data_IF_810609389518
#
_entry.id   IF_810609389518
#
_cell.length_a   1.000
_cell.length_b   1.000
_cell.length_c   1.000
_cell.angle_alpha   90.00
_cell.angle_beta   90.00
_cell.angle_gamma   90.00
#
_symmetry.space_group_name_H-M   'P 1'
#
loop_
_entity.id
_entity.type
_entity.pdbx_description
1 polymer ?
#
# COMPACT_ATOMS: atom_id res chain seq x y z
N UNK A 1 -28.75 6.63 -1.87
CA UNK A 1 -27.61 8.07 -2.17
C UNK A 1 -26.70 6.99 -2.02
N UNK A 2 -25.85 6.24 -1.02
CA UNK A 2 -24.49 5.68 -0.72
C UNK A 2 -24.60 4.49 -1.98
N UNK A 3 -25.82 3.54 -2.10
CA UNK A 3 -25.62 2.92 -2.98
C UNK A 3 -25.89 3.06 -4.56
N UNK A 4 -26.14 4.09 -4.69
CA UNK A 4 -25.88 4.13 -6.45
C UNK A 4 -24.58 4.85 -6.37
N UNK A 5 -24.20 5.73 -5.80
CA UNK A 5 -22.87 6.12 -5.43
C UNK A 5 -21.71 4.93 -5.33
N UNK A 6 -21.85 3.91 -4.83
CA UNK A 6 -21.10 3.01 -4.91
C UNK A 6 -21.29 2.30 -6.21
N UNK A 7 -22.26 2.01 -6.58
CA UNK A 7 -22.95 1.32 -8.35
C UNK A 7 -21.67 2.11 -9.13
N UNK A 8 -22.08 3.23 -9.47
CA UNK A 8 -21.22 4.57 -10.14
C UNK A 8 -19.64 4.01 -9.87
N UNK A 9 -19.45 3.67 -8.56
CA UNK A 9 -17.83 3.70 -9.11
C UNK A 9 -17.60 2.56 -8.59
N UNK A 10 -18.57 1.26 -8.94
CA UNK A 10 -17.74 -0.01 -9.05
C UNK A 10 -17.50 -0.47 -10.41
N UNK A 11 -17.31 0.27 -11.42
CA UNK A 11 -16.78 -0.03 -12.95
C UNK A 11 -17.52 -0.37 -13.94
N UNK A 12 -19.38 -1.05 -13.23
CA UNK A 12 -20.25 -1.86 -14.16
C UNK A 12 -20.82 -0.78 -15.28
N UNK A 13 -20.53 0.69 -15.21
CA UNK A 13 -21.30 1.12 -16.56
C UNK A 13 -19.99 1.31 -17.44
N UNK A 14 -19.12 1.49 -17.37
CA UNK A 14 -17.75 1.24 -18.00
C UNK A 14 -17.64 0.22 -19.12
N UNK A 15 -17.91 -0.94 -18.65
CA UNK A 15 -18.19 -1.96 -19.13
C UNK A 15 -19.50 -2.52 -20.15
N UNK A 16 -20.73 -1.59 -19.22
CA UNK A 16 -21.88 -1.48 -19.90
C UNK A 16 -21.87 -1.07 -21.49
N UNK A 17 -21.14 0.06 -21.45
CA UNK A 17 -20.74 0.82 -22.42
C UNK A 17 -19.79 0.27 -23.80
N UNK A 18 -18.80 -0.64 -22.78
CA UNK A 18 -18.03 -1.41 -24.15
C UNK A 18 -18.76 -2.43 -24.42
N UNK A 19 -19.95 -3.25 -23.79
CA UNK A 19 -20.16 -4.36 -24.64
C UNK A 19 -19.96 -5.43 -23.58
N UNK A 20 -19.19 -5.53 -22.94
CA UNK A 20 -18.62 -6.49 -22.18
C UNK A 20 -19.05 -6.94 -21.04
N UNK A 21 -20.05 -6.55 -20.51
CA UNK A 21 -21.10 -7.27 -19.53
C UNK A 21 -22.25 -8.56 -19.70
N UNK A 22 -22.29 -9.37 -19.40
CA UNK A 22 -23.20 -10.41 -19.70
C UNK A 22 -24.88 -10.10 -19.81
N UNK A 23 -25.63 -10.47 -20.39
CA UNK A 23 -27.00 -10.05 -20.71
C UNK A 23 -27.65 -9.99 -19.34
N UNK A 24 -27.45 -11.08 -18.15
CA UNK A 24 -27.98 -10.66 -17.09
C UNK A 24 -27.47 -9.29 -16.50
N UNK A 25 -26.31 -9.08 -16.36
CA UNK A 25 -25.51 -7.36 -15.96
C UNK A 25 -26.81 -6.32 -16.64
N UNK A 26 -26.83 -6.68 -17.88
CA UNK A 26 -27.22 -5.60 -19.10
C UNK A 26 -28.81 -5.08 -18.92
N UNK A 27 -29.00 -6.06 -18.48
CA UNK A 27 -30.24 -5.67 -17.72
C UNK A 27 -30.56 -5.75 -16.51
N UNK A 28 -29.85 -6.07 -15.76
CA UNK A 28 -29.53 -5.11 -13.87
C UNK A 28 -29.18 -3.68 -14.29
N UNK A 29 -28.02 -2.73 -15.41
CA UNK A 29 -27.44 -1.94 -15.33
C UNK A 29 -28.97 -1.00 -16.35
N UNK A 30 -29.87 -1.69 -16.97
CA UNK A 30 -30.79 -0.87 -17.81
C UNK A 30 -32.05 -0.66 -16.42
N UNK A 31 -32.26 -1.42 -15.77
CA UNK A 31 -33.24 -1.59 -15.12
C UNK A 31 -32.79 -0.27 -13.39
N UNK A 32 -31.70 -0.35 -13.30
CA UNK A 32 -30.62 0.68 -12.47
C UNK A 32 -30.76 1.77 -13.58
N UNK A 33 -30.91 2.20 -14.40
CA UNK A 33 -30.67 3.68 -14.97
C UNK A 33 -32.49 4.13 -15.35
N UNK A 34 -33.77 3.32 -15.25
CA UNK A 34 -34.87 3.34 -15.48
C UNK A 34 -35.03 4.07 -13.74
N UNK A 35 -34.60 3.36 -13.08
CA UNK A 35 -34.90 3.34 -11.51
C UNK A 35 -34.09 4.99 -10.98
N UNK A 36 -32.71 5.42 -11.56
CA UNK A 36 -32.07 6.01 -10.84
C UNK A 36 -31.62 7.37 -12.02
N UNK A 37 -31.75 8.70 -12.29
CA UNK A 37 -31.70 9.38 -13.46
C UNK A 37 -30.05 9.43 -13.16
N UNK A 38 -29.44 9.28 -12.36
CA UNK A 38 -28.14 9.61 -11.95
C UNK A 38 -27.37 8.58 -12.72
N UNK A 39 -27.35 7.08 -12.60
CA UNK A 39 -27.22 6.20 -13.55
C UNK A 39 -27.08 6.79 -15.14
N UNK A 40 -28.24 6.64 -15.37
CA UNK A 40 -28.54 7.05 -17.03
C UNK A 40 -27.34 8.59 -17.21
N UNK A 41 -27.60 9.47 -16.34
CA UNK A 41 -26.17 10.34 -16.36
C UNK A 41 -25.08 10.09 -17.31
N UNK A 42 -24.69 8.93 -16.06
CA UNK A 42 -23.19 8.71 -16.49
C UNK A 42 -23.28 7.94 -17.39
N UNK A 43 -24.30 7.14 -17.64
CA UNK A 43 -23.29 6.12 -18.72
C UNK A 43 -23.61 6.72 -19.90
N UNK A 44 -24.42 8.23 -20.32
CA UNK A 44 -24.58 9.07 -20.99
C UNK A 44 -23.23 10.03 -21.12
N UNK A 45 -22.40 10.23 -19.90
CA UNK A 45 -21.23 11.01 -19.70
C UNK A 45 -20.12 9.65 -20.42
N UNK A 46 -20.23 8.89 -20.00
CA UNK A 46 -19.22 7.50 -20.40
C UNK A 46 -19.33 7.35 -21.92
N UNK A 47 -20.63 7.88 -22.66
CA UNK A 47 -21.11 7.20 -24.38
C UNK A 47 -19.95 8.18 -24.71
N UNK A 48 -20.04 9.82 -24.32
CA UNK A 48 -19.43 10.66 -24.81
C UNK A 48 -17.70 10.57 -24.95
N UNK A 49 -17.63 10.40 -23.87
CA UNK A 49 -15.96 10.38 -23.85
C UNK A 49 -15.55 9.42 -24.94
N UNK A 50 -16.35 8.36 -24.48
CA UNK A 50 -15.92 6.73 -25.42
C UNK A 50 -16.05 7.46 -27.08
N UNK A 51 -16.81 8.23 -27.60
CA UNK A 51 -17.33 9.16 -28.62
C UNK A 51 -16.05 9.96 -28.92
N UNK A 52 -15.57 10.70 -28.25
CA UNK A 52 -14.59 11.67 -28.62
C UNK A 52 -13.51 11.05 -28.55
N UNK A 53 -12.96 10.09 -28.03
CA UNK A 53 -12.29 9.30 -27.75
C UNK A 53 -11.84 8.23 -29.58
N UNK A 54 -13.48 7.78 -30.02
CA UNK A 54 -13.31 6.98 -31.19
C UNK A 54 -12.71 8.30 -32.50
N UNK A 55 -13.67 9.34 -31.97
CA UNK A 55 -13.49 9.96 -33.40
C UNK A 55 -12.08 10.86 -33.26
N UNK A 56 -11.15 11.38 -32.36
CA UNK A 56 -9.37 11.20 -32.22
C UNK A 56 -9.11 10.43 -32.72
N UNK A 57 -9.72 9.04 -32.63
CA UNK A 57 -8.43 7.89 -33.68
C UNK A 57 -9.22 7.57 -34.62
N UNK A 58 -9.83 8.18 -35.52
CA UNK A 58 -10.61 8.01 -36.74
C UNK A 58 -9.58 7.56 -37.28
N UNK A 59 -9.98 6.47 -37.97
CA UNK A 59 -9.42 5.69 -39.53
C UNK A 59 -10.11 5.83 -40.72
N UNK A 60 -10.03 6.94 -41.77
CA UNK A 60 -11.10 6.61 -42.52
C UNK A 60 -10.94 5.26 -43.39
N UNK A 61 -12.40 5.20 -43.43
CA UNK A 61 -12.73 3.89 -44.30
C UNK A 61 -12.62 3.96 -45.92
N UNK A 62 -12.73 2.97 -46.22
CA UNK A 62 -12.59 2.55 -47.93
C UNK A 62 -13.33 3.94 -48.74
N UNK A 63 -13.41 3.84 -49.83
CA UNK A 63 -13.90 4.69 -50.64
C UNK A 63 -15.41 4.27 -50.96
N UNK A 64 -15.01 3.05 -51.34
CA UNK A 64 -16.41 2.22 -51.44
C UNK A 64 -17.35 1.57 -50.48
N UNK A 65 -17.20 2.10 -49.45
CA UNK A 65 -18.19 1.44 -48.01
C UNK A 65 -19.23 1.93 -48.30
N UNK A 66 -19.32 3.92 -48.33
CA UNK A 66 -20.08 4.33 -48.39
C UNK A 66 -21.32 3.20 -49.52
N UNK A 67 -21.26 2.96 -50.81
CA UNK A 67 -21.91 2.75 -51.44
C UNK A 67 -22.58 1.36 -51.50
N UNK A 68 -21.23 0.62 -50.65
CA UNK A 68 -22.16 -0.73 -50.38
C UNK A 68 -23.05 -1.11 -49.23
N UNK A 69 -23.19 0.46 -48.48
CA UNK A 69 -24.13 0.61 -47.22
C UNK A 69 -25.17 1.00 -48.15
N UNK A 70 -25.00 1.76 -49.03
CA UNK A 70 -26.61 2.77 -49.54
C UNK A 70 -27.21 1.77 -50.54
N UNK A 71 -26.40 0.82 -51.35
CA UNK A 71 -26.89 -0.62 -51.98
C UNK A 71 -27.72 -1.40 -51.59
N UNK A 72 -27.24 -2.20 -49.92
CA UNK A 72 -27.84 -3.04 -48.92
C UNK A 72 -29.20 -2.34 -48.62
N UNK A 73 -29.01 -0.90 -48.08
CA UNK A 73 -30.30 -0.57 -47.62
C UNK A 73 -31.25 -0.30 -48.75
N UNK A 74 -31.25 0.00 -50.07
CA UNK A 74 -31.75 0.02 -50.95
C UNK A 74 -32.71 -1.37 -51.27
N UNK A 75 -32.08 -2.33 -51.07
CA UNK A 75 -32.09 -4.00 -51.41
C UNK A 75 -33.03 -4.55 -50.26
N UNK A 76 -33.16 -3.32 -49.27
CA UNK A 76 -33.72 -4.24 -47.99
C UNK A 76 -34.64 -3.59 -48.01
N UNK A 77 -34.99 -2.59 -48.70
CA UNK A 77 -36.80 -1.50 -48.82
C UNK A 77 -37.68 -1.98 -50.09
N UNK A 78 -37.01 -3.11 -51.13
CA UNK A 78 -37.94 -3.33 -51.82
C UNK A 78 -38.60 -5.20 -51.83
N UNK A 79 -37.83 -5.60 -50.51
CA UNK A 79 -38.48 -7.15 -50.31
C UNK A 79 -39.96 -6.62 -49.46
N UNK A 80 -41.25 -6.30 -50.25
CA UNK A 80 -42.08 -7.05 -50.30
C UNK A 80 -41.98 -8.46 -49.68
N UNK A 81 -42.45 -9.19 -48.52
CA UNK A 81 -42.58 -10.22 -48.60
C UNK A 81 -43.89 -10.61 -49.47
N UNK A 82 -43.35 -11.70 -50.61
CA UNK A 82 -44.10 -12.29 -51.75
C UNK A 82 -44.87 -13.44 -50.88
N UNK A 83 -46.41 -13.00 -50.06
CA UNK A 83 -46.98 -14.45 -49.70
C UNK A 83 -46.80 -15.31 -50.75
N UNK A 84 -45.95 -16.58 -50.28
CA UNK A 84 -46.06 -17.45 -51.16
C UNK A 84 -47.62 -18.36 -50.64
N UNK A 85 -48.40 -18.96 -51.89
CA UNK A 85 -49.26 -19.56 -51.14
C UNK A 85 -48.61 -20.53 -50.31
N UNK A 86 -49.23 -21.31 -49.01
CA UNK A 86 -49.21 -22.01 -48.04
C UNK A 86 -48.72 -23.24 -48.62
N UNK A 87 -48.05 -24.24 -49.01
CA UNK A 87 -47.26 -25.03 -49.48
C UNK A 87 -47.66 -26.36 -48.15
N UNK A 88 -48.81 -26.73 -48.08
CA UNK A 88 -49.37 -27.71 -47.30
C UNK A 88 -48.09 -28.80 -47.22
N UNK A 89 -47.90 -28.95 -46.84
CA UNK A 89 -46.40 -29.83 -46.53
C UNK A 89 -47.19 -31.11 -45.37
N UNK A 90 -47.45 -31.94 -45.82
CA UNK A 90 -48.14 -33.04 -45.35
C UNK A 90 -47.01 -33.39 -43.81
N UNK A 91 -48.18 -33.48 -42.26
CA UNK A 91 -47.26 -33.81 -41.34
C UNK A 91 -47.29 -35.54 -41.27
N UNK A 92 -46.03 -35.89 -42.41
CA UNK A 92 -45.48 -37.32 -41.48
C UNK A 92 -45.38 -37.34 -39.93
N UNK A 93 -45.99 -38.22 -38.86
CA UNK A 93 -45.76 -38.66 -38.21
C UNK A 93 -44.76 -39.74 -38.22
N UNK A 94 -43.61 -39.33 -39.36
CA UNK A 94 -42.42 -40.40 -39.43
C UNK A 94 -41.17 -39.84 -38.72
N UNK A 95 -40.08 -40.58 -37.49
CA UNK A 95 -38.97 -40.83 -37.57
C UNK A 95 -38.15 -39.48 -36.96
N UNK A 96 -38.49 -38.52 -36.25
CA UNK A 96 -38.25 -37.96 -35.02
C UNK A 96 -37.12 -38.64 -34.05
N UNK A 97 -37.61 -39.88 -33.84
CA UNK A 97 -36.60 -40.83 -32.89
C UNK A 97 -35.29 -40.89 -33.08
N UNK A 98 -34.68 -41.18 -34.49
CA UNK A 98 -33.57 -41.12 -34.56
C UNK A 98 -32.79 -39.60 -33.89
N UNK A 99 -33.23 -38.09 -34.36
CA UNK A 99 -32.80 -37.04 -33.72
C UNK A 99 -32.80 -37.11 -32.14
N UNK A 100 -34.18 -37.64 -31.90
CA UNK A 100 -34.04 -37.73 -30.59
C UNK A 100 -33.58 -38.45 -29.67
N UNK A 101 -32.81 -39.49 -29.79
CA UNK A 101 -31.88 -40.68 -29.63
C UNK A 101 -30.74 -39.86 -29.76
N UNK A 102 -30.34 -39.27 -30.44
CA UNK A 102 -28.65 -38.26 -31.04
C UNK A 102 -28.68 -37.04 -29.65
N UNK A 103 -29.85 -36.61 -29.35
CA UNK A 103 -30.13 -35.13 -28.55
C UNK A 103 -29.73 -36.45 -26.92
N UNK A 104 -30.25 -37.29 -26.87
CA UNK A 104 -29.95 -37.98 -25.39
C UNK A 104 -28.33 -37.84 -25.05
N UNK A 105 -28.14 -38.63 -26.41
CA UNK A 105 -26.22 -38.88 -26.31
C UNK A 105 -25.53 -37.54 -26.08
N UNK A 106 -25.95 -36.48 -27.03
CA UNK A 106 -25.61 -35.30 -26.82
C UNK A 106 -25.58 -34.71 -25.11
N UNK A 107 -26.73 -34.86 -24.77
CA UNK A 107 -27.15 -34.49 -23.56
C UNK A 107 -25.98 -35.11 -22.19
N UNK A 108 -26.22 -35.99 -22.58
CA UNK A 108 -25.02 -37.05 -21.79
C UNK A 108 -23.51 -36.91 -21.96
N UNK A 109 -23.33 -36.56 -23.27
CA UNK A 109 -21.74 -36.02 -23.45
C UNK A 109 -21.32 -34.30 -22.91
N UNK A 110 -22.77 -33.82 -22.84
CA UNK A 110 -22.28 -32.32 -22.22
C UNK A 110 -22.05 -32.30 -20.63
N UNK A 111 -22.96 -33.26 -20.08
CA UNK A 111 -22.65 -33.52 -18.59
C UNK A 111 -21.98 -34.35 -17.84
N UNK A 112 -21.16 -34.81 -18.56
CA UNK A 112 -19.71 -35.57 -18.62
C UNK A 112 -18.73 -34.76 -18.77
N UNK A 113 -18.75 -34.04 -19.97
CA UNK A 113 -17.52 -32.33 -20.35
C UNK A 113 -17.90 -31.58 -19.28
N UNK A 114 -19.33 -30.73 -18.51
CA UNK A 114 -19.44 -30.18 -17.88
C UNK A 114 -18.79 -30.59 -16.05
N UNK A 115 -18.54 -32.25 -15.81
CA UNK A 115 -18.66 -32.19 -14.99
C UNK A 115 -16.63 -32.10 -14.71
N UNK A 116 -16.20 -32.80 -15.84
CA UNK A 116 -14.56 -32.53 -16.15
C UNK A 116 -14.39 -30.91 -16.15
N UNK A 117 -15.14 -30.35 -16.71
CA UNK A 117 -15.06 -28.77 -16.52
C UNK A 117 -14.52 -28.28 -14.86
N UNK A 118 -15.91 -28.78 -14.24
CA UNK A 118 -16.49 -28.56 -12.97
C UNK A 118 -14.80 -28.63 -12.20
N UNK A 119 -14.98 -29.87 -12.54
CA UNK A 119 -13.14 -30.47 -11.63
C UNK A 119 -12.10 -29.78 -11.67
N UNK A 120 -12.58 -29.16 -13.03
CA UNK A 120 -10.81 -28.48 -13.38
C UNK A 120 -10.86 -27.32 -12.94
N UNK A 121 -11.95 -26.49 -12.73
CA UNK A 121 -11.85 -25.22 -12.06
C UNK A 121 -12.18 -25.46 -10.77
N UNK A 122 -12.26 -26.47 -10.08
CA UNK A 122 -12.41 -26.62 -8.85
C UNK A 122 -10.91 -26.84 -8.47
N UNK A 123 -9.81 -27.49 -9.13
CA UNK A 123 -8.94 -28.09 -9.19
C UNK A 123 -7.86 -26.42 -9.09
N UNK A 124 -7.93 -25.26 -9.97
CA UNK A 124 -7.43 -24.20 -10.25
C UNK A 124 -8.08 -23.43 -9.05
N UNK A 125 -9.15 -23.41 -8.76
CA UNK A 125 -9.53 -22.44 -7.74
C UNK A 125 -8.58 -22.62 -6.14
N UNK A 126 -8.58 -24.39 -5.57
CA UNK A 126 -7.81 -24.81 -4.99
C UNK A 126 -6.58 -24.41 -4.63
N UNK A 127 -5.53 -24.43 -5.95
CA UNK A 127 -4.16 -23.91 -6.25
C UNK A 127 -4.26 -22.29 -6.20
N UNK A 128 -5.23 -21.87 -6.35
CA UNK A 128 -5.59 -20.13 -6.42
C UNK A 128 -5.17 -19.96 -5.09
N UNK A 129 -5.98 -20.41 -4.31
CA UNK A 129 -6.11 -20.49 -2.65
C UNK A 129 -4.84 -21.00 -1.94
N UNK A 130 -4.39 -21.97 -2.20
CA UNK A 130 -3.24 -21.97 -1.75
C UNK A 130 -2.24 -21.05 -1.79
N UNK A 131 -2.14 -20.85 -3.12
CA UNK A 131 -0.84 -19.80 -3.81
C UNK A 131 -1.19 -18.64 -2.75
N UNK A 132 -2.36 -18.06 -2.96
CA UNK A 132 -2.71 -16.44 -1.77
C UNK A 132 -2.37 -16.99 -0.64
N UNK A 133 -2.71 -18.27 0.15
CA UNK A 133 -2.27 -18.72 1.86
C UNK A 133 -0.38 -18.54 1.78
N UNK A 134 0.02 -18.96 0.78
CA UNK A 134 1.39 -18.78 0.87
C UNK A 134 1.99 -17.15 0.29
N UNK A 135 1.61 -16.44 -0.69
CA UNK A 135 1.87 -14.81 -0.22
C UNK A 135 1.97 -14.26 1.04
N UNK A 136 0.61 -15.22 1.66
CA UNK A 136 0.27 -14.43 2.65
C UNK A 136 1.16 -14.51 3.57
N UNK A 137 1.46 -15.92 4.11
CA UNK A 137 2.28 -16.42 5.21
C UNK A 137 3.87 -15.82 4.62
N UNK A 138 4.59 -15.65 3.52
CA UNK A 138 5.89 -15.19 3.05
C UNK A 138 5.52 -13.78 3.54
N UNK A 139 4.81 -13.08 3.02
CA UNK A 139 4.72 -11.44 3.27
C UNK A 139 5.03 -11.40 4.77
N UNK A 140 4.03 -12.13 5.93
CA UNK A 140 4.52 -12.19 7.38
C UNK A 140 5.61 -12.38 7.72
N UNK A 141 6.40 -13.41 7.16
CA UNK A 141 7.96 -14.08 7.37
C UNK A 141 8.82 -13.01 7.05
N UNK A 142 8.74 -12.00 5.76
CA UNK A 142 9.31 -11.27 5.39
C UNK A 142 9.39 -10.18 6.34
N UNK A 143 8.11 -9.79 6.67
CA UNK A 143 8.03 -8.83 7.78
C UNK A 143 8.48 -9.06 9.39
N UNK A 144 8.88 -10.71 9.57
CA UNK A 144 9.43 -11.00 11.17
C UNK A 144 10.84 -11.27 10.80
N UNK A 145 11.42 -11.44 9.50
CA UNK A 145 12.65 -11.28 9.19
C UNK A 145 13.26 -9.69 9.20
N UNK A 146 12.40 -8.68 8.62
CA UNK A 146 12.77 -7.60 8.61
C UNK A 146 13.07 -7.19 10.43
N UNK A 147 12.15 -7.87 10.70
CA UNK A 147 12.24 -7.44 12.43
C UNK A 147 12.97 -7.69 12.96
N UNK A 148 13.83 -8.75 13.09
CA UNK A 148 14.75 -9.72 13.37
C UNK A 148 16.16 -9.11 12.66
N UNK A 149 16.14 -8.94 11.86
CA UNK A 149 17.62 -8.45 10.87
C UNK A 149 17.28 -6.67 11.77
N UNK A 150 16.67 -5.72 11.91
CA UNK A 150 16.75 -4.83 12.63
C UNK A 150 17.19 -4.91 14.17
N UNK A 151 16.52 -5.71 14.57
CA UNK A 151 17.24 -6.05 16.21
C UNK A 151 18.78 -6.26 15.92
N UNK A 152 19.10 -7.47 15.46
CA UNK A 152 19.66 -7.52 15.07
C UNK A 152 21.02 -7.01 14.80
N UNK A 153 21.14 -5.84 14.05
CA UNK A 153 22.28 -4.68 13.37
C UNK A 153 21.90 -4.17 14.72
N UNK A 154 20.46 -3.56 15.44
CA UNK A 154 20.77 -3.01 16.69
C UNK A 154 21.26 -3.29 18.04
N UNK A 155 21.14 -4.87 18.33
CA UNK A 155 22.31 -5.68 19.10
C UNK A 155 23.75 -5.96 18.51
N UNK A 156 24.00 -5.70 17.66
CA UNK A 156 25.42 -5.45 17.28
C UNK A 156 26.00 -4.38 17.43
N UNK A 157 25.13 -2.97 17.11
CA UNK A 157 25.91 -1.48 17.46
C UNK A 157 25.66 -1.62 18.82
N UNK A 158 25.07 -1.70 19.81
CA UNK A 158 25.17 -1.65 21.31
C UNK A 158 26.00 -2.50 21.67
N UNK A 159 26.78 -3.86 21.24
CA UNK A 159 27.83 -4.40 21.77
C UNK A 159 29.05 -3.70 21.20
N UNK A 160 29.14 -3.16 20.29
CA UNK A 160 30.34 -2.69 19.35
C UNK A 160 30.77 -1.05 20.42
N UNK A 161 29.47 -0.81 20.62
CA UNK A 161 29.80 0.51 21.49
C UNK A 161 30.54 0.42 22.98
N UNK A 162 29.97 -0.64 23.56
CA UNK A 162 30.44 -1.54 24.60
C UNK A 162 31.99 -1.86 24.71
N UNK A 163 32.17 -2.68 23.51
CA UNK A 163 33.42 -3.05 23.12
C UNK A 163 34.30 -1.82 23.17
N UNK A 164 33.66 -1.10 22.28
CA UNK A 164 34.76 0.43 22.29
C UNK A 164 35.18 1.09 23.46
N UNK A 165 33.96 0.76 24.41
CA UNK A 165 34.35 1.43 25.78
C UNK A 165 35.09 0.74 26.87
N UNK A 166 35.61 -0.63 26.78
CA UNK A 166 36.59 -1.79 27.18
C UNK A 166 37.55 -1.07 26.78
N UNK A 167 37.92 -1.10 25.57
CA UNK A 167 39.17 -1.10 24.53
C UNK A 167 40.30 0.09 25.59
N UNK A 168 39.81 1.08 25.64
CA UNK A 168 40.66 1.76 26.34
C UNK A 168 40.25 2.46 27.40
N UNK A 169 41.89 2.61 28.35
CA UNK A 169 41.87 2.96 29.77
C UNK A 169 41.07 4.71 29.71
N UNK A 170 40.97 5.00 28.37
CA UNK A 170 41.03 6.32 28.27
C UNK A 170 39.22 7.19 28.38
N UNK A 171 38.22 6.71 28.82
CA UNK A 171 37.24 6.82 28.69
C UNK A 171 36.57 7.65 29.45
N UNK A 172 36.58 8.74 30.34
CA UNK A 172 35.77 9.91 30.81
C UNK A 172 35.12 10.14 31.37
N UNK A 173 34.10 9.60 32.50
CA UNK A 173 32.55 9.79 32.92
C UNK A 173 32.46 10.89 33.30
N UNK A 174 31.55 11.83 33.01
CA UNK A 174 31.15 13.08 33.24
C UNK A 174 29.51 13.00 33.48
N UNK A 175 29.68 13.29 34.71
CA UNK A 175 28.19 13.07 35.29
C UNK A 175 27.27 14.53 35.49
N UNK A 176 25.77 13.81 34.97
CA UNK A 176 25.41 15.31 34.66
C UNK A 176 23.91 15.22 35.56
N UNK A 177 24.25 16.26 36.11
CA UNK A 177 23.23 16.94 37.66
C UNK A 177 21.87 17.18 36.57
N UNK A 178 21.16 17.11 37.70
CA UNK A 178 19.51 17.74 37.58
C UNK A 178 19.06 19.75 37.61
N UNK A 179 19.55 20.26 36.46
CA UNK A 179 19.10 21.44 37.20
C UNK A 179 18.02 21.71 37.65
N UNK A 180 17.77 23.33 37.74
CA UNK A 180 16.74 23.42 39.05
C UNK A 180 15.29 23.02 38.61
N UNK A 181 14.59 22.99 37.65
CA UNK A 181 13.75 22.76 36.79
C UNK A 181 13.40 21.15 37.01
N UNK A 182 14.30 20.55 37.00
CA UNK A 182 14.46 18.56 37.23
C UNK A 182 15.36 18.43 38.38
N UNK A 183 15.32 18.79 39.50
CA UNK A 183 16.31 18.53 40.49
C UNK A 183 16.92 17.16 40.74
N UNK A 184 16.09 16.11 40.20
CA UNK A 184 16.08 14.92 40.49
C UNK A 184 16.51 13.95 39.58
N UNK A 185 16.78 14.86 38.08
CA UNK A 185 17.19 14.40 37.14
C UNK A 185 18.69 13.64 37.15
N UNK A 186 19.30 12.42 36.27
CA UNK A 186 20.71 12.53 36.75
C UNK A 186 21.19 11.69 35.46
N UNK A 187 22.25 11.76 35.26
CA UNK A 187 22.53 10.94 34.18
C UNK A 187 24.30 10.99 33.67
N UNK A 188 24.83 10.18 33.31
CA UNK A 188 26.29 9.73 32.82
C UNK A 188 26.41 9.61 31.46
N UNK A 189 27.74 10.83 30.90
CA UNK A 189 28.20 10.78 29.27
C UNK A 189 29.51 9.93 29.90
N UNK A 190 29.75 9.11 28.58
CA UNK A 190 31.19 8.73 28.85
C UNK A 190 31.57 9.34 27.61
N UNK A 191 32.63 9.91 27.77
CA UNK A 191 33.59 10.36 26.80
C UNK A 191 34.76 9.85 26.25
N UNK A 192 35.55 9.67 25.72
CA UNK A 192 36.55 9.06 25.24
C UNK A 192 37.59 10.20 24.21
N UNK A 193 38.59 10.93 25.24
CA UNK A 193 39.40 11.86 24.32
C UNK A 193 40.29 11.92 23.15
N UNK A 194 40.94 11.08 23.24
CA UNK A 194 41.43 10.15 21.92
C UNK A 194 41.33 9.82 20.79
N UNK A 195 40.23 9.05 20.87
CA UNK A 195 39.03 8.55 19.79
C UNK A 195 37.97 9.40 19.17
N UNK A 196 37.49 10.60 20.19
CA UNK A 196 36.75 11.79 20.47
C UNK A 196 35.18 11.33 20.44
N UNK A 197 35.09 10.04 20.72
CA UNK A 197 33.24 9.23 21.09
C UNK A 197 32.96 9.61 22.09
N UNK A 198 31.45 9.98 21.81
CA UNK A 198 30.60 9.62 23.27
C UNK A 198 29.58 8.92 23.13
N UNK A 199 29.58 8.35 24.10
CA UNK A 199 27.99 7.36 24.47
C UNK A 199 27.62 7.70 25.75
N UNK A 200 26.42 7.50 25.33
CA UNK A 200 25.10 7.69 26.76
C UNK A 200 25.12 5.97 27.00
N UNK A 201 24.44 6.29 28.47
CA UNK A 201 24.31 4.77 28.85
C UNK A 201 22.26 5.47 29.31
N UNK A 202 21.70 4.56 28.80
CA UNK A 202 20.37 4.46 28.97
C UNK A 202 19.77 3.78 30.54
N UNK A 203 20.61 3.25 31.34
CA UNK A 203 20.61 2.46 31.99
C UNK A 203 20.93 3.19 33.35
N UNK A 204 21.72 4.24 33.12
CA UNK A 204 22.46 4.75 33.88
C UNK A 204 21.76 6.63 33.76
N UNK A 205 20.72 6.40 33.41
CA UNK A 205 19.92 7.42 33.32
C UNK A 205 18.47 8.02 33.78
N UNK A 206 18.29 9.04 34.29
CA UNK A 206 16.73 9.14 35.24
C UNK A 206 16.41 10.52 34.59
N UNK A 207 15.73 10.81 33.57
CA UNK A 207 15.47 11.72 33.05
C UNK A 207 14.09 12.06 33.13
N UNK A 208 13.18 13.56 33.24
CA UNK A 208 12.03 13.67 33.14
C UNK A 208 11.33 13.33 31.69
N UNK A 209 9.90 12.26 31.51
CA UNK A 209 9.45 11.97 30.59
C UNK A 209 9.39 13.60 29.95
N UNK A 210 9.64 12.94 28.25
CA UNK A 210 9.34 13.83 27.06
C UNK A 210 7.92 13.33 26.85
N UNK A 211 7.37 14.38 25.45
CA UNK A 211 5.65 13.85 25.61
C UNK A 211 6.14 13.73 24.13
N UNK A 212 4.97 13.33 23.03
CA UNK A 212 5.17 12.35 21.86
C UNK A 212 5.58 13.36 20.93
N UNK A 213 5.79 14.80 21.00
CA UNK A 213 6.46 15.83 20.09
C UNK A 213 7.90 16.09 20.48
N UNK A 214 8.44 15.74 21.34
CA UNK A 214 9.64 16.12 21.80
C UNK A 214 10.62 15.07 22.10
N UNK A 215 12.11 15.26 21.79
CA UNK A 215 13.30 14.41 22.07
C UNK A 215 14.26 14.79 23.08
N UNK A 216 15.08 13.99 23.81
CA UNK A 216 16.14 14.36 24.58
C UNK A 216 17.42 14.93 23.48
N UNK A 217 17.96 15.72 23.20
CA UNK A 217 19.34 16.58 22.91
C UNK A 217 20.23 16.45 23.52
N UNK A 218 21.45 15.96 23.14
CA UNK A 218 22.60 15.92 24.01
C UNK A 218 23.58 16.84 23.26
N UNK A 219 24.45 18.24 24.16
CA UNK A 219 25.17 19.02 23.84
C UNK A 219 26.24 19.08 24.95
N UNK A 220 27.52 19.61 23.43
CA UNK A 220 28.43 19.86 23.91
C UNK A 220 29.03 21.34 24.56
N UNK A 221 29.32 21.87 25.49
CA UNK A 221 30.08 23.22 25.49
C UNK A 221 31.43 23.37 24.74
N UNK A 222 31.22 24.10 23.99
CA UNK A 222 32.91 24.33 23.51
C UNK A 222 32.88 25.82 23.12
N UNK A 223 34.08 26.22 23.85
CA UNK A 223 34.41 27.31 24.20
C UNK A 223 33.43 28.40 24.78
N UNK A 224 32.37 28.34 25.53
CA UNK A 224 31.03 28.95 25.55
C UNK A 224 29.90 28.71 24.62
N UNK A 225 30.54 28.08 23.38
CA UNK A 225 29.14 27.97 22.74
C UNK A 225 28.60 26.16 22.80
N UNK A 226 27.43 26.07 22.85
CA UNK A 226 26.58 25.11 22.64
C UNK A 226 26.85 24.44 21.21
N UNK A 227 27.32 23.01 20.93
CA UNK A 227 27.19 21.97 19.92
C UNK A 227 26.36 21.03 19.93
N UNK A 228 25.57 20.79 19.22
CA UNK A 228 24.44 19.46 19.32
C UNK A 228 25.32 18.22 18.96
N UNK A 229 25.14 16.97 20.15
CA UNK A 229 25.73 15.72 19.59
C UNK A 229 24.79 14.73 19.41
N UNK A 230 23.56 15.21 18.68
CA UNK A 230 22.77 14.50 18.20
C UNK A 230 21.57 14.27 19.44
N UNK A 231 20.35 13.46 18.79
CA UNK A 231 18.97 13.43 19.76
C UNK A 231 18.80 11.86 20.26
N UNK A 232 18.46 12.01 21.12
CA UNK A 232 18.01 10.43 21.51
C UNK A 232 16.76 10.55 22.30
N UNK A 233 15.76 9.24 22.51
CA UNK A 233 14.51 9.27 23.50
C UNK A 233 14.77 8.18 24.06
N UNK A 234 13.30 8.64 25.53
CA UNK A 234 13.85 7.31 26.55
C UNK A 234 13.36 6.28 25.78
N UNK A 235 13.44 5.19 24.74
CA UNK A 235 12.88 4.26 24.58
C UNK A 235 14.06 3.60 23.60
N UNK A 236 15.20 3.09 24.11
CA UNK A 236 16.39 2.77 23.70
C UNK A 236 16.36 0.97 24.04
N UNK A 237 16.01 0.50 23.08
CA UNK A 237 16.75 -1.04 23.33
C UNK A 237 17.89 -1.51 23.69
N UNK A 238 18.82 -0.38 23.40
CA UNK A 238 20.37 -0.52 23.27
C UNK A 238 20.66 0.07 24.59
N UNK A 239 21.30 -0.38 25.60
CA UNK A 239 21.99 -0.41 26.70
C UNK A 239 22.89 1.25 26.79
N UNK A 240 23.28 1.47 25.47
CA UNK A 240 24.44 2.31 25.13
C UNK A 240 23.99 3.05 24.08
N UNK A 241 24.29 3.54 23.80
CA UNK A 241 24.27 4.37 22.15
C UNK A 241 25.26 5.50 22.35
N UNK A 242 26.18 5.08 21.29
CA UNK A 242 27.27 6.31 20.09
C UNK A 242 26.48 7.47 19.78
N UNK A 243 27.09 8.80 20.31
CA UNK A 243 26.20 10.62 19.95
C UNK A 243 27.51 10.69 19.07
N UNK A 244 27.71 12.08 18.28
CA UNK A 244 28.41 12.50 17.08
C UNK A 244 29.83 13.05 18.61
N UNK A 245 30.66 12.89 17.57
CA UNK A 245 32.05 13.07 17.99
C UNK A 245 32.27 13.85 18.21
N UNK A 246 33.60 14.76 19.40
CA UNK A 246 33.80 16.06 20.22
C UNK A 246 35.14 15.99 19.95
N UNK A 247 35.49 17.21 19.80
CA UNK A 247 37.45 16.97 20.27
C UNK A 247 37.78 17.46 21.82
N UNK A 248 36.80 18.71 21.96
CA UNK A 248 36.58 19.16 22.73
C UNK A 248 34.90 19.51 23.61
N UNK A 249 35.16 19.65 25.01
CA UNK A 249 34.51 19.43 25.43
C UNK A 249 34.64 20.35 26.91
N UNK A 250 33.75 21.61 27.09
CA UNK A 250 33.84 22.26 29.22
C UNK A 250 33.15 21.64 29.89
N UNK A 251 31.77 20.95 29.23
CA UNK A 251 30.47 20.72 29.77
C UNK A 251 29.69 20.20 28.64
N UNK A 252 28.45 18.89 28.77
CA UNK A 252 27.60 18.54 28.84
C UNK A 252 26.52 19.23 29.35
N UNK A 253 25.48 19.07 28.31
CA UNK A 253 24.17 19.54 28.67
C UNK A 253 22.86 18.72 27.79
N UNK A 254 21.80 18.29 28.65
CA UNK A 254 20.80 17.38 27.68
C UNK A 254 19.54 18.42 27.98
N UNK A 255 18.78 18.79 26.84
CA UNK A 255 17.79 19.81 26.62
C UNK A 255 16.44 18.96 26.21
N UNK A 256 15.32 19.22 26.22
CA UNK A 256 14.10 18.37 25.96
C UNK A 256 13.91 19.42 24.54
N UNK A 257 13.47 18.87 23.67
CA UNK A 257 13.61 19.54 22.26
C UNK A 257 12.42 18.70 20.79
N UNK A 258 11.85 19.61 20.43
CA UNK A 258 10.78 18.95 19.10
C UNK A 258 11.54 18.04 18.60
N UNK A 259 10.60 17.24 17.97
CA UNK A 259 11.19 15.91 16.96
C UNK A 259 12.19 16.15 16.06
N UNK A 260 13.57 15.91 16.19
CA UNK A 260 14.38 15.83 15.43
C UNK A 260 15.59 17.11 15.77
N UNK A 261 15.51 17.60 16.79
CA UNK A 261 15.98 18.81 17.44
C UNK A 261 15.91 19.96 17.26
N UNK A 262 16.93 21.07 17.99
CA UNK A 262 17.49 22.33 17.68
C UNK A 262 18.68 22.47 17.26
N UNK A 263 18.45 23.88 16.57
CA UNK A 263 20.08 24.09 16.07
C UNK A 263 20.52 25.30 16.98
N UNK A 264 19.65 25.60 17.61
CA UNK A 264 20.75 26.01 19.56
C UNK A 264 19.32 25.29 20.59
N UNK A 265 19.95 25.16 21.75
CA UNK A 265 19.46 24.74 23.21
C UNK A 265 18.89 25.06 23.64
N UNK A 266 17.20 25.10 23.85
CA UNK A 266 16.32 25.48 24.45
C UNK A 266 16.66 25.85 26.13
N UNK A 267 17.29 26.61 26.29
CA UNK A 267 17.65 26.62 27.97
C UNK A 267 16.57 26.61 28.97
N UNK A 268 15.32 26.78 28.89
CA UNK A 268 13.85 26.68 29.59
C UNK A 268 14.06 24.92 29.88
N UNK A 269 14.08 24.55 28.92
CA UNK A 269 14.02 22.85 28.52
C UNK A 269 14.95 22.19 29.39
N UNK A 270 16.15 22.69 29.59
CA UNK A 270 17.59 22.00 29.78
C UNK A 270 16.96 20.91 31.09
N UNK A 271 17.47 20.26 31.24
CA UNK A 271 16.86 19.26 31.97
C UNK A 271 18.22 18.62 32.92
N UNK A 272 19.62 18.04 32.80
CA UNK A 272 20.61 18.15 33.24
C UNK A 272 21.61 18.75 32.70
N UNK A 273 22.90 19.05 33.39
CA UNK A 273 23.85 19.53 32.91
C UNK A 273 25.47 19.50 33.81
N UNK A 274 26.53 19.01 33.47
CA UNK A 274 27.64 18.92 34.33
C UNK A 274 29.08 19.06 33.56
N UNK A 275 30.02 20.14 34.33
CA UNK A 275 31.41 20.31 33.63
C UNK A 275 32.07 18.83 33.33
N UNK A 276 33.10 18.81 32.20
CA UNK A 276 33.91 17.74 32.22
C UNK A 276 35.16 18.26 33.50
N UNK A 277 35.20 17.60 34.56
CA UNK A 277 36.16 17.52 35.16
C UNK A 277 38.16 17.48 34.16
N UNK A 278 38.61 18.07 34.42
CA UNK A 278 39.65 17.85 33.98
C UNK A 278 41.03 17.04 34.81
#
# INVERSE_FOLDING_TARGET
MEEVKAYIESGILELYVLGQLSAQENNEVEVMANKHPEVKAEITAIELAMEAYALDNAVEPSVDLSDKIFSKIENSNTAAPTVAEPKIVQMYEGSNDSKVKRLKYALVACSILLAISLGALFSAHNELNTAKDQIFALNTDKEQFAKQVNKLEFDKTGMENRIAMTETNEWTTVKLAGVKTSPAAKMSVYWNKANKNVVINYAAMDLPKADTGHEYQLWALVDGKPVSLGVFNENSAEAVKQMETIQKAQAFAVTIEPTGGSVNPTMEKMVVMGAVSI
#
